data_IF_478106764962
#
_entry.id   IF_478106764962
#
_cell.length_a   1.000
_cell.length_b   1.000
_cell.length_c   1.000
_cell.angle_alpha   90.00
_cell.angle_beta   90.00
_cell.angle_gamma   90.00
#
_symmetry.space_group_name_H-M   'P 1'
#
loop_
_entity.id
_entity.type
_entity.pdbx_description
1 polymer ?
#
# COMPACT_ATOMS: atom_id res chain seq x y z
N UNK A 1 20.84 -3.32 -1.37
CA UNK A 1 20.70 -1.99 -1.01
C UNK A 1 19.55 -1.82 -0.61
N UNK A 2 19.58 -1.26 0.43
CA UNK A 2 18.51 -0.28 1.65
C UNK A 2 17.88 0.79 1.38
N UNK A 3 16.62 0.57 0.55
CA UNK A 3 16.35 1.93 0.14
C UNK A 3 15.17 1.95 0.59
N UNK A 4 14.42 3.37 0.76
CA UNK A 4 13.01 3.70 1.87
C UNK A 4 12.76 5.03 1.20
N UNK A 5 11.54 5.18 0.50
CA UNK A 5 10.65 6.27 -0.07
C UNK A 5 9.55 5.70 0.77
N UNK A 6 8.94 7.45 0.84
CA UNK A 6 7.92 7.60 1.92
C UNK A 6 6.82 8.73 0.55
N UNK A 7 5.58 8.37 0.67
CA UNK A 7 5.17 9.43 -0.05
C UNK A 7 3.57 9.78 0.79
N UNK A 8 3.71 11.32 0.99
CA UNK A 8 2.72 11.54 2.08
C UNK A 8 1.50 12.51 1.20
N UNK A 9 0.42 12.67 1.38
CA UNK A 9 -0.62 13.64 1.08
C UNK A 9 -1.23 13.77 2.19
N UNK A 10 -2.10 14.70 2.45
CA UNK A 10 -3.05 15.53 3.10
C UNK A 10 -4.67 15.25 2.02
N UNK A 11 -4.43 15.03 1.36
CA UNK A 11 -5.52 15.25 -0.13
C UNK A 11 -6.18 14.10 -0.70
N UNK A 12 -5.62 13.02 -0.57
CA UNK A 12 -5.98 11.83 -1.09
C UNK A 12 -7.44 11.18 -0.68
N UNK A 13 -8.36 11.35 -1.55
CA UNK A 13 -9.41 10.44 -1.07
C UNK A 13 -9.06 8.98 -1.57
N UNK A 14 -9.97 7.89 -0.75
CA UNK A 14 -9.75 6.53 -0.51
C UNK A 14 -9.65 6.33 -2.29
N UNK A 15 -10.72 6.54 -2.98
CA UNK A 15 -10.20 6.26 -4.44
C UNK A 15 -9.17 6.49 -5.20
N UNK A 16 -8.54 7.85 -4.69
CA UNK A 16 -7.14 8.22 -4.94
C UNK A 16 -5.80 7.50 -4.63
N UNK A 17 -6.38 6.95 -3.45
CA UNK A 17 -5.04 5.93 -2.46
C UNK A 17 -5.09 4.93 -3.27
N UNK A 18 -6.13 4.17 -3.61
CA UNK A 18 -6.71 2.84 -4.40
C UNK A 18 -5.57 2.85 -5.44
N UNK A 19 -6.13 4.01 -6.79
CA UNK A 19 -5.40 4.19 -7.48
C UNK A 19 -3.68 4.26 -7.68
N UNK A 20 -3.31 5.31 -6.75
CA UNK A 20 -1.73 5.26 -6.03
C UNK A 20 -1.23 4.16 -5.99
N UNK A 21 -1.87 3.13 -5.28
CA UNK A 21 -1.39 1.67 -4.78
C UNK A 21 -1.51 0.89 -6.22
N UNK A 22 -2.20 0.80 -6.73
CA UNK A 22 -2.64 -0.10 -7.96
C UNK A 22 -1.38 0.57 -9.21
N UNK A 23 -0.85 2.07 -9.40
CA UNK A 23 0.23 2.63 -10.18
C UNK A 23 1.20 2.00 -9.40
N UNK A 24 1.90 2.01 -8.30
CA UNK A 24 2.64 1.25 -7.53
C UNK A 24 3.00 0.02 -7.96
N UNK A 25 1.94 -0.44 -7.57
CA UNK A 25 1.91 -2.26 -8.22
C UNK A 25 2.54 -2.72 -9.55
N UNK A 26 1.69 -1.79 -10.86
CA UNK A 26 2.32 -1.87 -12.00
C UNK A 26 3.46 -1.78 -12.44
N UNK A 27 3.74 -0.55 -11.35
CA UNK A 27 5.55 -0.41 -12.01
C UNK A 27 6.20 -1.23 -11.13
N UNK A 28 6.04 -1.82 -10.18
CA UNK A 28 6.88 -2.85 -9.53
C UNK A 28 7.00 -4.01 -10.31
N UNK A 29 5.94 -4.27 -11.12
CA UNK A 29 5.90 -5.70 -11.67
C UNK A 29 6.17 -5.29 -12.99
N UNK A 30 6.05 -4.06 -13.77
CA UNK A 30 7.14 -3.95 -14.76
C UNK A 30 8.31 -3.84 -15.14
N UNK A 31 8.86 -2.96 -13.55
CA UNK A 31 10.49 -2.71 -13.63
C UNK A 31 10.84 -3.46 -13.38
N UNK A 32 10.67 -4.23 -12.35
CA UNK A 32 11.31 -5.26 -10.99
C UNK A 32 10.17 -6.50 -10.60
N UNK A 33 10.00 -7.70 -11.87
CA UNK A 33 9.39 -8.62 -11.80
C UNK A 33 9.74 -9.80 -10.80
N UNK A 34 11.41 -9.94 -10.83
CA UNK A 34 11.60 -10.91 -10.03
C UNK A 34 12.21 -10.44 -8.58
N UNK A 35 11.85 -8.83 -7.98
CA UNK A 35 12.54 -8.10 -7.02
C UNK A 35 11.24 -8.13 -5.96
N UNK A 36 11.51 -8.50 -4.22
CA UNK A 36 10.17 -8.37 -3.39
C UNK A 36 10.00 -6.52 -3.02
N UNK A 37 9.04 -6.64 -3.29
CA UNK A 37 8.68 -5.03 -2.67
C UNK A 37 7.88 -5.02 -1.56
N UNK A 38 8.32 -4.09 -0.61
CA UNK A 38 6.84 -4.15 0.80
C UNK A 38 6.27 -2.87 0.47
N UNK A 39 5.50 -2.21 0.62
CA UNK A 39 4.48 -1.25 0.72
C UNK A 39 3.69 -1.08 1.98
N UNK A 40 4.72 0.10 2.56
CA UNK A 40 3.66 0.61 3.80
C UNK A 40 3.11 1.89 4.17
N UNK A 41 1.92 1.16 4.51
CA UNK A 41 0.86 2.60 4.05
C UNK A 41 0.09 2.89 4.95
N UNK A 42 0.23 4.18 5.64
CA UNK A 42 -0.98 4.45 6.92
C UNK A 42 -1.26 5.85 6.75
N UNK A 43 -2.82 5.41 6.68
CA UNK A 43 -3.93 5.88 6.53
C UNK A 43 -4.83 5.87 7.31
N UNK A 44 -5.03 6.90 8.51
CA UNK A 44 -5.05 7.06 9.91
C UNK A 44 -6.66 7.32 9.91
N UNK A 45 -7.18 8.02 8.78
CA UNK A 45 -8.66 8.48 8.35
C UNK A 45 -9.63 7.27 7.85
N UNK A 46 -8.96 6.59 7.51
CA UNK A 46 -9.60 5.15 6.90
C UNK A 46 -9.83 4.18 8.18
N UNK A 47 -11.35 3.72 8.21
CA UNK A 47 -11.22 2.33 9.04
C UNK A 47 -10.60 1.11 8.52
N UNK A 48 -10.38 0.28 9.38
CA UNK A 48 -10.22 -0.93 9.12
C UNK A 48 -10.89 -1.43 7.85
N UNK A 49 -12.11 -1.38 7.67
CA UNK A 49 -12.45 -2.05 6.37
C UNK A 49 -12.98 -1.40 5.33
N UNK A 50 -12.55 -0.06 5.08
CA UNK A 50 -12.21 0.16 3.99
C UNK A 50 -11.03 0.49 3.57
N UNK A 51 -9.95 0.05 4.17
CA UNK A 51 -8.30 -0.21 4.55
C UNK A 51 -8.44 -1.33 3.54
N UNK A 52 -9.35 -2.67 3.94
CA UNK A 52 -9.35 -3.89 3.59
C UNK A 52 -9.97 -3.88 1.97
N UNK A 53 -11.17 -3.67 1.72
CA UNK A 53 -11.62 -2.96 0.58
C UNK A 53 -10.66 -2.71 -0.22
N UNK A 54 -9.92 -1.39 -0.18
CA UNK A 54 -9.02 -0.70 -1.03
C UNK A 54 -7.84 -2.04 -1.25
N UNK A 55 -7.27 -2.26 -0.23
CA UNK A 55 -6.40 -3.80 -0.64
C UNK A 55 -6.89 -4.75 -1.34
N UNK A 56 -8.19 -5.54 -1.18
CA UNK A 56 -8.40 -6.64 -2.05
C UNK A 56 -8.94 -6.18 -3.36
N UNK A 57 -9.21 -4.84 -3.77
CA UNK A 57 -9.30 -4.12 -5.32
C UNK A 57 -8.17 -4.19 -5.81
N UNK A 58 -6.69 -4.44 -4.97
CA UNK A 58 -5.46 -4.32 -5.88
C UNK A 58 -5.28 -5.55 -6.65
N UNK A 59 -4.55 -5.36 -8.17
CA UNK A 59 -4.69 -6.80 -9.01
C UNK A 59 -2.85 -6.57 -9.41
N UNK A 60 -2.36 -7.72 -9.54
CA UNK A 60 -2.62 -8.52 -8.59
C UNK A 60 -3.02 -8.38 -7.08
N UNK A 61 -2.85 -8.98 -6.54
CA UNK A 61 -3.48 -8.50 -4.69
C UNK A 61 -2.13 -8.79 -4.59
N UNK A 62 -1.74 -8.08 -3.47
CA UNK A 62 -0.86 -7.80 -1.95
C UNK A 62 -1.22 -9.05 -1.12
N UNK A 63 0.07 -9.02 -0.65
CA UNK A 63 -0.32 -10.19 0.50
C UNK A 63 0.04 -8.95 1.68
N UNK A 64 -1.01 -9.12 2.44
CA UNK A 64 -1.20 -7.85 3.76
C UNK A 64 -1.39 -8.59 4.48
N UNK A 65 -1.02 -8.21 6.30
CA UNK A 65 -0.92 -8.86 7.13
C UNK A 65 -1.64 -7.80 8.60
N UNK A 66 -2.09 -8.38 9.84
CA UNK A 66 -2.24 -7.22 10.71
C UNK A 66 -0.64 -7.28 11.60
N UNK A 67 -0.05 -5.81 11.17
CA UNK A 67 1.19 -5.10 12.05
C UNK A 67 0.47 -4.49 13.47
N UNK A 68 0.56 -5.45 14.74
CA UNK A 68 0.48 -5.37 15.31
C UNK A 68 1.38 -4.58 16.41
N UNK A 69 1.63 -3.32 16.42
CA UNK A 69 2.79 -3.07 17.58
C UNK A 69 1.81 -2.63 18.67
N UNK A 70 2.63 -3.68 19.35
CA UNK A 70 2.82 -3.97 21.24
C UNK A 70 4.08 -3.18 21.88
N UNK A 71 3.64 -1.65 21.65
CA UNK A 71 4.34 -0.59 22.58
C UNK A 71 4.24 -1.40 23.65
N UNK A 72 5.35 -1.75 24.55
CA UNK A 72 5.50 -1.73 26.06
C UNK A 72 6.47 -0.38 26.40
#
# INVERSE_FOLDING_TARGET
MKVTVTIQSNQLSGEELQALIQAIRDCEQKSFPDKEIRIWIEAPELSSEEAAKILDSIKPPYKYGTTLWLKR
#
